data_IF_854063074417
#
_entry.id   IF_854063074417
#
_cell.length_a   1.000
_cell.length_b   1.000
_cell.length_c   1.000
_cell.angle_alpha   90.00
_cell.angle_beta   90.00
_cell.angle_gamma   90.00
#
_symmetry.space_group_name_H-M   'P 1'
#
loop_
_entity.id
_entity.type
_entity.pdbx_description
1 polymer ?
#
# COMPACT_ATOMS: atom_id res chain seq x y z
N UNK A 1 -17.10 -0.02 16.53
CA UNK A 1 -18.20 -0.10 17.29
C UNK A 1 -17.94 0.00 18.83
N UNK A 2 -16.91 -0.87 19.70
CA UNK A 2 -16.72 -0.37 20.63
C UNK A 2 -16.47 1.10 21.24
N UNK A 3 -15.50 1.47 20.49
CA UNK A 3 -14.76 2.86 20.79
C UNK A 3 -15.88 3.70 20.37
N UNK A 4 -16.96 3.72 19.47
CA UNK A 4 -18.17 4.21 19.41
C UNK A 4 -18.88 4.61 20.56
N UNK A 5 -19.34 3.79 21.34
CA UNK A 5 -20.26 3.15 21.97
C UNK A 5 -19.60 3.99 23.33
N UNK A 6 -18.41 3.92 23.51
CA UNK A 6 -17.47 4.54 24.72
C UNK A 6 -17.45 5.84 24.71
N UNK A 7 -17.06 6.46 23.61
CA UNK A 7 -17.39 7.93 23.46
C UNK A 7 -18.58 8.67 23.37
N UNK A 8 -19.65 8.30 22.72
CA UNK A 8 -20.71 8.43 22.49
C UNK A 8 -21.75 7.24 22.69
N UNK A 9 -22.60 8.23 24.21
CA UNK A 9 -23.40 6.84 24.69
C UNK A 9 -24.65 6.88 24.01
N UNK A 10 -24.64 7.32 22.25
CA UNK A 10 -25.71 6.48 21.34
C UNK A 10 -25.22 5.26 20.57
N UNK A 11 -26.39 3.78 20.69
CA UNK A 11 -25.98 3.07 20.19
C UNK A 11 -26.71 2.59 18.16
N UNK A 12 -27.22 4.25 18.09
CA UNK A 12 -27.60 4.03 16.45
C UNK A 12 -27.02 4.85 15.39
N UNK A 13 -25.80 5.26 15.95
CA UNK A 13 -24.92 5.77 14.29
C UNK A 13 -23.14 5.13 13.85
N UNK A 14 -23.42 3.52 14.56
CA UNK A 14 -22.33 2.94 14.10
C UNK A 14 -22.45 1.90 13.09
N UNK A 15 -23.66 1.60 12.60
CA UNK A 15 -23.20 1.06 11.25
C UNK A 15 -23.60 1.91 10.26
N UNK A 16 -24.09 3.39 10.31
CA UNK A 16 -23.90 4.48 9.78
C UNK A 16 -21.97 4.42 9.02
N UNK A 17 -21.38 4.46 10.51
CA UNK A 17 -19.65 4.39 10.07
C UNK A 17 -19.10 3.55 9.03
N UNK A 18 -19.54 1.87 9.74
CA UNK A 18 -19.66 0.94 8.32
C UNK A 18 -19.93 1.00 7.40
N UNK A 19 -20.91 1.38 6.34
CA UNK A 19 -22.01 1.53 5.60
C UNK A 19 -21.07 2.81 4.80
N UNK A 20 -20.17 4.21 5.47
CA UNK A 20 -19.65 4.61 4.79
C UNK A 20 -18.05 4.59 4.53
N UNK A 21 -17.57 3.04 5.75
CA UNK A 21 -16.26 2.72 4.97
C UNK A 21 -16.53 1.96 3.96
N UNK A 22 -17.36 1.34 3.73
CA UNK A 22 -17.92 0.15 2.90
C UNK A 22 -17.92 0.70 1.36
N UNK A 23 -19.16 1.95 1.18
CA UNK A 23 -19.36 2.60 0.29
C UNK A 23 -18.29 3.46 -0.58
N UNK A 24 -17.28 3.85 0.46
CA UNK A 24 -16.29 5.02 -0.15
C UNK A 24 -14.86 4.05 -0.33
N UNK A 25 -15.00 2.73 0.45
CA UNK A 25 -14.46 2.00 -0.20
C UNK A 25 -14.38 1.41 -1.78
N UNK A 26 -15.87 1.04 -1.82
CA UNK A 26 -16.27 0.53 -3.27
C UNK A 26 -16.20 1.70 -4.49
N UNK A 27 -16.05 2.98 -3.91
CA UNK A 27 -16.30 3.75 -4.47
C UNK A 27 -14.62 4.61 -5.08
N UNK A 28 -13.78 4.28 -4.24
CA UNK A 28 -12.32 4.04 -4.61
C UNK A 28 -12.15 3.35 -5.84
N UNK A 29 -11.95 1.28 -5.18
CA UNK A 29 -12.21 1.03 -6.48
C UNK A 29 -12.54 1.31 -7.67
N UNK A 30 -13.59 1.64 -7.63
CA UNK A 30 -13.82 2.07 -8.80
C UNK A 30 -13.43 2.92 -10.04
N UNK A 31 -13.04 4.34 -9.07
CA UNK A 31 -12.40 5.56 -9.18
C UNK A 31 -11.03 4.95 -9.45
N UNK A 32 -10.42 4.76 -8.67
CA UNK A 32 -8.96 4.00 -9.19
C UNK A 32 -8.86 3.16 -9.72
N UNK A 33 -9.44 2.32 -9.77
CA UNK A 33 -9.42 0.94 -10.74
C UNK A 33 -9.28 1.60 -12.39
N UNK A 34 -10.39 2.74 -12.78
CA UNK A 34 -10.31 3.42 -13.78
C UNK A 34 -8.99 4.23 -14.15
N UNK A 35 -8.48 5.04 -13.23
CA UNK A 35 -7.62 5.44 -13.24
C UNK A 35 -6.14 4.72 -12.93
N UNK A 36 -6.04 3.49 -12.70
CA UNK A 36 -4.59 2.38 -12.84
C UNK A 36 -5.00 1.59 -14.34
N UNK A 37 -5.85 2.09 -14.80
CA UNK A 37 -5.87 1.11 -16.25
C UNK A 37 -5.23 2.61 -17.39
N UNK A 38 -5.25 4.07 -16.47
CA UNK A 38 -5.05 5.18 -17.75
C UNK A 38 -3.38 5.55 -16.88
N UNK A 39 -3.16 4.80 -16.48
CA UNK A 39 -1.83 5.43 -15.66
C UNK A 39 -1.12 4.31 -15.37
N UNK A 40 0.12 3.85 -17.04
CA UNK A 40 1.80 3.32 -17.06
C UNK A 40 1.99 3.49 -16.04
N UNK A 41 3.02 2.43 -15.50
CA UNK A 41 4.34 2.58 -14.85
C UNK A 41 4.36 3.04 -13.57
N UNK A 42 5.34 3.60 -12.94
CA UNK A 42 5.88 3.88 -11.78
C UNK A 42 5.22 4.71 -10.56
N UNK A 43 4.31 5.41 -11.81
CA UNK A 43 3.30 6.47 -10.94
C UNK A 43 2.44 5.80 -10.14
N UNK A 44 2.00 4.28 -10.43
CA UNK A 44 1.41 3.55 -9.39
C UNK A 44 1.76 3.51 -7.94
N UNK A 45 3.02 2.94 -8.37
CA UNK A 45 3.54 2.78 -6.75
C UNK A 45 3.65 4.52 -5.95
N UNK A 46 3.79 5.39 -6.76
CA UNK A 46 4.39 6.86 -5.64
C UNK A 46 2.51 6.86 -5.29
N UNK A 47 1.33 6.63 -6.19
CA UNK A 47 0.11 6.76 -5.41
C UNK A 47 -0.66 5.72 -4.19
N UNK A 48 0.11 4.59 -4.21
CA UNK A 48 0.07 3.33 -2.88
C UNK A 48 0.63 4.09 -2.16
N UNK A 49 1.46 4.27 -2.31
CA UNK A 49 2.95 5.19 -1.06
C UNK A 49 2.03 6.00 -0.55
N UNK A 50 1.12 7.32 -1.17
CA UNK A 50 0.62 8.24 -0.73
C UNK A 50 -1.03 7.82 -0.29
N UNK A 51 -1.37 6.88 -0.56
CA UNK A 51 -2.80 6.15 0.39
C UNK A 51 -2.21 5.55 1.69
N UNK A 52 -0.94 4.57 1.65
CA UNK A 52 -0.29 4.10 2.93
C UNK A 52 0.13 5.30 3.93
N UNK A 53 0.10 6.53 3.13
CA UNK A 53 0.60 7.27 4.37
C UNK A 53 -0.48 8.26 5.20
N UNK A 54 -1.30 7.89 3.91
CA UNK A 54 -2.67 9.01 4.30
C UNK A 54 -3.65 7.85 5.42
N UNK A 55 -3.76 6.97 4.79
CA UNK A 55 -4.28 5.93 5.42
C UNK A 55 -3.86 5.72 7.35
N UNK A 56 -2.49 5.45 7.61
CA UNK A 56 -2.23 5.69 8.37
C UNK A 56 -2.02 6.95 9.02
N UNK A 57 -1.64 8.26 8.53
CA UNK A 57 -2.40 9.59 8.81
C UNK A 57 -4.07 9.51 9.62
N UNK A 58 -4.69 9.31 8.97
CA UNK A 58 -6.00 9.58 9.00
C UNK A 58 -6.30 8.19 10.46
N UNK A 59 -6.18 7.21 10.24
CA UNK A 59 -5.94 5.94 11.55
C UNK A 59 -5.44 6.81 12.65
N UNK A 60 -4.30 7.69 12.84
CA UNK A 60 -3.85 8.70 13.99
C UNK A 60 -4.35 9.64 14.72
N UNK A 61 -5.33 10.06 13.61
CA UNK A 61 -6.52 11.42 13.51
C UNK A 61 -7.83 10.81 14.02
N UNK A 62 -8.97 8.89 13.80
CA UNK A 62 -9.06 8.77 14.24
C UNK A 62 -9.26 8.89 16.03
N UNK A 63 -8.78 8.73 17.07
CA UNK A 63 -9.23 9.21 18.55
C UNK A 63 -8.88 10.43 18.72
N UNK A 64 -8.45 11.43 17.74
CA UNK A 64 -8.52 12.50 18.16
C UNK A 64 -9.76 13.40 17.88
N UNK A 65 -10.87 12.30 17.02
CA UNK A 65 -11.90 13.11 17.05
C UNK A 65 -12.56 13.10 18.12
N UNK A 66 -13.35 14.27 18.62
CA UNK A 66 -14.57 14.66 19.85
C UNK A 66 -15.92 14.95 19.13
N UNK A 67 -15.78 14.58 17.60
CA UNK A 67 -17.56 14.68 16.88
C UNK A 67 -17.67 13.75 16.29
N UNK A 68 -18.81 13.33 16.16
CA UNK A 68 -19.60 12.24 15.31
C UNK A 68 -19.39 12.91 13.75
N UNK A 69 -19.33 14.05 13.13
CA UNK A 69 -19.59 14.18 11.87
C UNK A 69 -18.04 14.11 11.46
N UNK A 70 -16.84 14.44 12.59
CA UNK A 70 -15.33 14.45 11.84
C UNK A 70 -14.74 13.09 11.58
N UNK A 71 -15.69 12.22 12.90
CA UNK A 71 -15.12 10.68 12.32
C UNK A 71 -15.96 10.17 10.87
N UNK A 72 -17.23 10.25 11.25
CA UNK A 72 -17.68 10.01 9.71
C UNK A 72 -16.70 10.45 8.28
N UNK A 73 -16.59 11.54 8.24
CA UNK A 73 -15.67 12.30 7.03
C UNK A 73 -14.53 11.49 7.53
N UNK A 74 -13.45 11.40 8.45
CA UNK A 74 -12.66 10.48 8.55
C UNK A 74 -12.73 9.13 7.87
N UNK A 75 -13.60 8.21 8.76
CA UNK A 75 -13.93 7.15 7.84
C UNK A 75 -13.86 7.03 6.17
N UNK A 76 -15.04 8.44 6.16
CA UNK A 76 -14.83 7.96 4.35
C UNK A 76 -13.57 7.88 3.49
N UNK A 77 -12.61 8.51 4.16
CA UNK A 77 -11.59 9.24 4.04
C UNK A 77 -10.95 7.95 3.80
N UNK A 78 -10.36 7.37 5.25
CA UNK A 78 -9.76 5.58 5.41
C UNK A 78 -10.56 4.96 4.12
N UNK A 79 -11.74 4.79 4.23
CA UNK A 79 -12.34 3.82 2.89
C UNK A 79 -12.00 3.75 1.59
N UNK A 80 -11.73 5.39 1.07
CA UNK A 80 -11.42 5.58 -0.25
C UNK A 80 -10.35 5.20 0.35
N UNK A 81 -9.44 5.67 1.16
CA UNK A 81 -7.81 5.39 0.77
C UNK A 81 -7.48 3.59 0.47
N UNK A 82 -7.89 2.94 1.68
CA UNK A 82 -8.26 1.23 1.65
C UNK A 82 -8.53 0.88 0.23
N UNK A 83 -9.84 1.66 -0.17
CA UNK A 83 -10.00 1.31 -1.49
C UNK A 83 -8.93 1.41 -2.88
N UNK A 84 -8.47 2.37 -2.71
CA UNK A 84 -7.57 2.85 -3.71
C UNK A 84 -6.20 1.87 -3.22
N UNK A 85 -5.88 1.30 -1.95
CA UNK A 85 -4.69 0.42 -2.03
C UNK A 85 -4.87 -0.73 -2.25
N UNK A 86 -6.49 -1.35 -1.96
CA UNK A 86 -6.51 -3.00 -2.64
C UNK A 86 -6.38 -2.92 -4.31
N UNK A 87 -7.10 -1.89 -4.55
CA UNK A 87 -6.83 -1.67 -6.15
C UNK A 87 -5.40 -1.87 -6.69
N UNK A 88 -4.29 -1.01 -6.44
CA UNK A 88 -3.85 -0.42 -6.64
C UNK A 88 -2.34 -1.63 -6.40
N UNK A 89 -2.71 -2.78 -5.48
CA UNK A 89 -2.32 -4.03 -4.95
C UNK A 89 -1.83 -4.81 -5.85
N UNK A 90 -2.96 -5.02 -6.83
CA UNK A 90 -2.47 -6.21 -7.94
C UNK A 90 -1.97 -5.79 -9.34
N UNK A 91 -1.73 -4.53 -9.46
CA UNK A 91 -1.02 -4.09 -10.75
C UNK A 91 0.21 -3.65 -9.96
N UNK A 92 1.17 -3.63 -8.77
CA UNK A 92 2.04 -3.20 -8.49
C UNK A 92 3.00 -4.46 -8.88
N UNK A 93 2.05 -5.80 -7.82
CA UNK A 93 2.37 -6.82 -7.81
C UNK A 93 3.12 -7.45 -9.46
N UNK A 94 2.25 -7.30 -9.96
CA UNK A 94 2.33 -7.76 -11.47
C UNK A 94 3.36 -6.87 -12.37
N UNK A 95 3.90 -5.82 -11.55
CA UNK A 95 4.89 -5.14 -12.40
C UNK A 95 6.29 -5.18 -11.55
N UNK A 96 6.23 -5.93 -10.62
CA UNK A 96 7.17 -5.94 -9.21
C UNK A 96 7.72 -7.30 -9.72
N UNK A 97 6.87 -8.30 -9.46
CA UNK A 97 7.39 -10.06 -9.71
C UNK A 97 6.93 -10.35 -11.72
N UNK A 98 6.44 -9.47 -12.07
CA UNK A 98 5.87 -10.01 -13.60
C UNK A 98 4.73 -10.92 -13.99
N UNK A 99 4.53 -10.46 -14.70
CA UNK A 99 2.80 -11.61 -15.35
C UNK A 99 2.77 -12.80 -14.78
N UNK A 100 3.85 -13.64 -14.53
CA UNK A 100 3.51 -15.16 -14.75
C UNK A 100 3.81 -15.67 -13.17
N UNK A 101 4.23 -14.40 -12.10
CA UNK A 101 4.09 -15.10 -10.74
C UNK A 101 3.49 -14.22 -9.86
N UNK A 102 2.79 -13.29 -10.67
CA UNK A 102 1.59 -12.03 -9.77
C UNK A 102 0.46 -12.91 -8.97
N UNK A 103 0.13 -13.79 -9.48
CA UNK A 103 -1.66 -14.38 -9.36
C UNK A 103 -0.64 -15.05 -8.27
N UNK A 104 0.71 -15.81 -7.43
CA UNK A 104 0.73 -16.69 -6.72
C UNK A 104 1.48 -15.28 -5.40
N UNK A 105 2.01 -14.26 -5.64
CA UNK A 105 2.73 -13.04 -4.59
C UNK A 105 1.28 -12.07 -4.40
N UNK A 106 0.54 -12.22 -5.10
CA UNK A 106 -0.89 -11.94 -4.23
C UNK A 106 -1.71 -12.46 -3.45
N UNK A 107 -1.72 -13.84 -3.88
CA UNK A 107 -2.32 -14.80 -2.89
C UNK A 107 -1.34 -15.00 -1.11
N UNK A 108 0.12 -14.81 -1.56
CA UNK A 108 1.05 -14.82 -0.34
C UNK A 108 0.77 -13.89 0.51
N UNK A 109 0.28 -12.04 -0.48
CA UNK A 109 0.31 -11.27 0.42
C UNK A 109 -0.82 -11.07 1.03
N UNK A 110 -2.13 -11.84 0.13
CA UNK A 110 -3.63 -11.30 0.96
C UNK A 110 -3.53 -12.80 2.17
N UNK A 111 -2.94 -13.81 1.44
CA UNK A 111 -2.41 -15.04 3.08
C UNK A 111 -1.46 -14.39 4.76
N UNK A 112 -0.89 -13.49 4.31
CA UNK A 112 0.17 -12.46 5.02
C UNK A 112 -0.41 -11.66 5.87
N UNK A 113 -2.17 -10.93 4.81
CA UNK A 113 -2.59 -9.99 6.27
C UNK A 113 -3.39 -10.41 6.09
N UNK A 114 -4.51 -11.93 6.35
CA UNK A 114 -5.27 -12.03 7.07
C UNK A 114 -4.65 -12.39 8.26
N UNK A 115 -3.59 -12.11 8.81
CA UNK A 115 -3.21 -12.53 10.13
C UNK A 115 -3.39 -11.42 10.82
N UNK A 116 -2.44 -10.16 10.44
CA UNK A 116 -3.14 -9.36 10.52
C UNK A 116 -4.48 -8.75 10.60
N UNK A 117 -5.11 -8.53 10.17
CA UNK A 117 -6.90 -8.90 10.44
C UNK A 117 -7.37 -9.91 11.01
N UNK A 118 -7.12 -10.62 11.49
CA UNK A 118 -7.47 -11.66 12.54
C UNK A 118 -6.90 -11.36 13.81
N UNK A 119 -5.80 -10.64 14.19
CA UNK A 119 -5.33 -11.07 15.23
C UNK A 119 -5.28 -8.96 15.80
N UNK A 120 -5.93 -8.45 14.86
CA UNK A 120 -6.28 -6.42 14.96
C UNK A 120 -7.63 -6.44 16.43
N UNK A 121 -8.62 -7.25 16.28
CA UNK A 121 -9.54 -7.17 17.54
C UNK A 121 -8.90 -7.53 18.44
N UNK A 122 -8.27 -9.14 18.49
CA UNK A 122 -8.15 -9.68 20.09
C UNK A 122 -6.62 -8.77 20.53
N UNK A 123 -5.98 -7.95 19.60
CA UNK A 123 -5.26 -7.55 19.97
C UNK A 123 -5.87 -6.14 20.50
N UNK A 124 -6.44 -5.20 20.38
CA UNK A 124 -7.38 -4.17 20.03
C UNK A 124 -7.64 -4.61 21.82
N UNK A 125 -8.74 -5.50 21.76
CA UNK A 125 -9.26 -6.26 22.81
C UNK A 125 -8.60 -5.96 24.19
N UNK A 126 -7.21 -6.60 23.95
CA UNK A 126 -5.98 -6.54 24.73
C UNK A 126 -5.89 -5.18 25.50
N UNK A 127 -5.12 -4.09 24.56
CA UNK A 127 -4.56 -3.22 25.01
C UNK A 127 -6.00 -2.35 25.17
N UNK A 128 -7.37 -2.26 24.87
CA UNK A 128 -8.27 -1.96 25.91
C UNK A 128 -8.26 -2.31 27.45
N UNK A 129 -8.01 -3.38 27.86
CA UNK A 129 -7.94 -4.02 28.71
C UNK A 129 -6.76 -3.49 29.31
N UNK A 130 -5.61 -3.07 29.32
CA UNK A 130 -4.19 -2.53 29.73
C UNK A 130 -4.90 -1.02 29.92
N UNK A 131 -4.74 -0.07 29.41
CA UNK A 131 -4.78 0.98 29.00
C UNK A 131 -6.39 1.47 29.57
N UNK A 132 -7.62 0.68 29.22
CA UNK A 132 -8.32 1.38 29.28
C UNK A 132 -8.96 2.36 28.73
N UNK A 133 -8.52 2.60 27.68
CA UNK A 133 -9.26 3.27 26.28
C UNK A 133 -8.40 2.42 25.06
N UNK A 134 -9.34 2.86 24.17
CA UNK A 134 -9.16 2.30 22.63
C UNK A 134 -7.96 3.28 21.91
N UNK A 135 -7.14 4.43 22.30
CA UNK A 135 -6.89 5.49 21.68
C UNK A 135 -5.93 4.71 21.38
N UNK A 136 -5.10 4.04 22.34
CA UNK A 136 -3.53 3.72 22.01
C UNK A 136 -3.84 2.44 21.10
N UNK A 137 -5.22 1.11 21.02
CA UNK A 137 -5.13 0.47 19.94
C UNK A 137 -5.07 1.33 18.77
N UNK A 138 -5.91 2.44 18.47
CA UNK A 138 -6.05 3.04 16.99
C UNK A 138 -4.55 3.83 16.75
N UNK A 139 -4.28 4.26 17.61
CA UNK A 139 -2.68 4.98 17.36
C UNK A 139 -2.02 3.98 16.91
N UNK A 140 -1.81 2.87 17.48
CA UNK A 140 -0.82 1.38 16.77
C UNK A 140 -1.38 0.70 15.71
N UNK A 141 -2.67 1.17 14.95
CA UNK A 141 -3.17 0.70 14.09
C UNK A 141 -2.73 1.10 12.85
N UNK A 142 -2.36 2.87 13.23
CA UNK A 142 -2.17 3.34 11.73
C UNK A 142 -0.23 3.45 11.94
N UNK A 143 0.06 2.55 12.61
CA UNK A 143 1.90 2.91 12.38
C UNK A 143 2.31 1.48 11.24
N UNK A 144 1.85 0.03 11.52
CA UNK A 144 2.05 -0.87 10.02
C UNK A 144 1.62 0.22 9.03
N UNK A 145 0.72 0.64 8.41
CA UNK A 145 0.45 1.14 6.83
C UNK A 145 1.68 2.37 6.73
N UNK A 146 2.16 3.31 7.95
CA UNK A 146 3.07 4.33 7.52
C UNK A 146 4.46 3.37 7.57
N UNK A 147 4.96 2.45 8.04
CA UNK A 147 5.75 1.74 7.82
C UNK A 147 5.80 0.56 6.63
N UNK A 148 5.02 0.50 6.47
CA UNK A 148 4.47 -0.05 4.81
C UNK A 148 4.51 0.95 3.87
N UNK A 149 4.19 2.29 3.53
CA UNK A 149 4.50 3.04 2.94
C UNK A 149 6.05 3.96 2.58
N UNK A 150 6.57 3.45 3.60
CA UNK A 150 7.69 3.80 3.67
C UNK A 150 8.46 3.30 2.95
N UNK A 151 8.27 1.70 3.18
CA UNK A 151 9.06 0.69 2.70
C UNK A 151 8.73 0.37 1.17
N UNK A 152 7.74 0.94 0.46
CA UNK A 152 7.05 1.11 -0.75
C UNK A 152 7.82 2.26 -1.56
N UNK A 153 7.80 3.41 -0.80
CA UNK A 153 9.30 4.27 -1.12
C UNK A 153 10.22 4.30 -1.80
N UNK A 154 10.86 3.44 -0.94
CA UNK A 154 12.45 2.79 -1.15
C UNK A 154 12.17 1.73 -2.23
N UNK A 155 11.40 0.96 -3.06
CA UNK A 155 10.74 -0.25 -3.70
C UNK A 155 11.43 1.16 -5.11
N UNK A 156 9.98 1.82 -5.75
CA UNK A 156 10.89 2.09 -6.52
C UNK A 156 12.20 2.84 -7.24
N UNK A 157 12.78 3.58 -5.64
CA UNK A 157 13.94 4.58 -6.20
C UNK A 157 14.90 3.10 -5.94
N UNK A 158 15.11 2.19 -5.53
CA UNK A 158 15.99 1.19 -5.85
C UNK A 158 15.90 0.46 -7.14
N UNK A 159 14.65 -0.25 -7.47
CA UNK A 159 14.63 -0.09 -8.92
C UNK A 159 14.90 0.91 -10.06
N UNK A 160 14.62 2.00 -10.06
CA UNK A 160 15.18 3.22 -11.23
C UNK A 160 16.92 2.99 -10.81
N UNK A 161 17.13 2.78 -9.76
CA UNK A 161 18.37 2.81 -9.55
C UNK A 161 19.71 1.63 -10.09
N UNK A 162 18.91 0.61 -10.09
CA UNK A 162 19.50 -1.18 -10.60
C UNK A 162 19.48 -0.65 -11.94
N UNK A 163 18.04 -0.72 -13.16
CA UNK A 163 17.72 -0.16 -13.97
C UNK A 163 19.05 1.30 -14.77
N UNK A 164 19.43 2.04 -14.00
CA UNK A 164 20.25 3.11 -14.81
C UNK A 164 21.78 2.19 -14.69
N UNK A 165 21.94 1.58 -13.75
CA UNK A 165 23.41 0.75 -13.54
C UNK A 165 23.32 -0.27 -14.49
N UNK A 166 22.36 -0.74 -14.74
CA UNK A 166 22.27 -1.71 -16.08
C UNK A 166 22.71 -1.11 -17.70
N UNK A 167 21.73 -0.10 -17.97
CA UNK A 167 22.26 1.02 -18.60
C UNK A 167 23.80 1.26 -19.30
N UNK A 168 24.39 1.57 -17.92
CA UNK A 168 25.55 2.07 -18.11
C UNK A 168 26.53 1.27 -18.16
N UNK A 169 26.42 0.31 -17.25
CA UNK A 169 26.84 -1.08 -18.25
C UNK A 169 27.47 -1.53 -19.32
N UNK A 170 26.01 -1.64 -19.72
CA UNK A 170 25.37 -1.73 -21.46
C UNK A 170 26.35 -1.13 -22.22
N UNK A 171 26.54 0.41 -21.80
CA UNK A 171 26.89 1.41 -22.75
C UNK A 171 28.35 1.06 -23.03
N UNK A 172 28.87 1.20 -21.15
CA UNK A 172 30.11 0.81 -21.07
C UNK A 172 30.65 -0.09 -21.90
N UNK A 173 29.97 -1.98 -21.92
CA UNK A 173 30.06 -2.24 -22.87
C UNK A 173 30.41 -2.43 -24.49
N UNK A 174 29.13 -1.95 -24.80
CA UNK A 174 28.79 -1.49 -26.31
C UNK A 174 30.16 -0.61 -26.86
N UNK A 175 30.78 0.32 -26.31
CA UNK A 175 31.65 1.01 -26.33
C UNK A 175 32.84 1.16 -26.31
N UNK A 176 32.96 -0.52 -25.53
CA UNK A 176 34.58 -1.36 -25.31
C UNK A 176 34.77 -1.97 -26.71
N UNK A 177 33.52 -2.49 -27.24
CA UNK A 177 33.48 -3.22 -28.22
C UNK A 177 33.82 -2.58 -29.70
N UNK A 178 33.26 -1.20 -29.55
CA UNK A 178 33.62 -0.25 -30.61
C UNK A 178 34.92 0.16 -30.60
N UNK A 179 35.56 0.56 -29.74
CA UNK A 179 37.09 0.71 -29.34
C UNK A 179 38.35 -0.16 -29.89
N UNK A 180 38.05 -1.81 -29.43
CA UNK A 180 38.47 -2.51 -29.84
C UNK A 180 38.30 -3.62 -30.44
N UNK A 181 38.32 -3.36 -32.43
CA UNK A 181 37.78 -4.27 -33.08
C UNK A 181 38.37 -4.95 -32.94
N UNK A 182 37.69 -6.58 -32.87
CA UNK A 182 38.84 -7.56 -33.10
C UNK A 182 39.34 -7.89 -34.15
N UNK A 183 40.36 -8.00 -34.10
CA UNK A 183 41.16 -8.65 -35.55
C UNK A 183 40.59 -9.66 -35.71
N UNK A 184 40.10 -9.69 -37.28
CA UNK A 184 39.86 -10.88 -37.62
C UNK A 184 40.55 -11.46 -38.57
N UNK A 185 41.13 -12.52 -37.19
CA UNK A 185 42.61 -13.32 -37.97
C UNK A 185 42.91 -14.31 -36.94
N UNK A 186 41.89 -15.34 -36.94
CA UNK A 186 42.19 -16.66 -36.57
C UNK A 186 41.40 -17.56 -36.95
N UNK A 187 40.80 -17.45 -38.06
CA UNK A 187 39.72 -19.09 -38.03
C UNK A 187 41.28 -19.60 -39.31
N UNK A 188 41.22 -20.62 -38.29
CA UNK A 188 42.35 -21.71 -39.27
C UNK A 188 41.58 -22.42 -39.94
N UNK A 189 41.52 -22.54 -41.08
CA UNK A 189 41.28 -23.47 -41.95
C UNK A 189 41.96 -24.11 -42.31
N UNK A 190 42.34 -25.39 -41.36
CA UNK A 190 42.48 -26.94 -42.22
C UNK A 190 41.44 -27.48 -40.73
#
# INVERSE_FOLDING_TARGET
>A
INFVKEKFKENKKEWVLLVCIGASSGVGRLAFGKIGDLIPGLRKIYMQVASFMALGLMSMMIPQCAVFEALVVVCVFLGLCDGCFLTMMAPIAFELVGPMQASQAIGYLLGLMSLPMTAGPPIAGLLHGYFGNYTVAFSLAGVPPMIGGVVLFFVPLIHRRIQRNQESSEEKLTTVHMFFPVPADSIPTT
#
